data_IF_246738881998
#
_entry.id   IF_246738881998
#
_cell.length_a   1.000
_cell.length_b   1.000
_cell.length_c   1.000
_cell.angle_alpha   90.00
_cell.angle_beta   90.00
_cell.angle_gamma   90.00
#
_symmetry.space_group_name_H-M   'P 1'
#
loop_
_entity.id
_entity.type
_entity.pdbx_description
1 polymer ?
#
# COMPACT_ATOMS: atom_id res chain seq x y z
N UNK A 1 23.04 8.21 -12.84
CA UNK A 1 22.29 7.11 -12.70
C UNK A 1 20.71 6.96 -13.18
N UNK A 2 20.16 5.82 -13.64
CA UNK A 2 18.58 5.85 -13.48
C UNK A 2 17.71 5.12 -12.12
N UNK A 3 17.15 6.30 -11.31
CA UNK A 3 16.42 5.65 -10.37
C UNK A 3 14.85 5.80 -10.91
N UNK A 4 14.62 4.59 -10.19
CA UNK A 4 12.87 4.29 -9.93
C UNK A 4 12.66 4.84 -9.10
N UNK A 5 11.52 5.87 -8.84
CA UNK A 5 10.31 6.13 -7.89
C UNK A 5 8.99 6.04 -8.77
N UNK A 6 8.19 5.58 -7.68
CA UNK A 6 7.22 5.22 -7.50
C UNK A 6 5.85 5.80 -6.24
N UNK A 7 4.84 6.40 -6.21
CA UNK A 7 4.34 6.94 -5.56
C UNK A 7 2.92 6.20 -5.79
N UNK A 8 2.25 5.46 -5.19
CA UNK A 8 0.95 4.94 -5.15
C UNK A 8 0.21 5.42 -3.98
N UNK A 9 -1.23 5.44 -4.12
CA UNK A 9 -2.06 5.74 -3.40
C UNK A 9 -3.40 5.30 -3.84
N UNK A 10 -4.38 4.62 -2.23
CA UNK A 10 -5.93 4.49 -2.46
C UNK A 10 -6.78 5.44 -3.29
N UNK A 11 -6.50 5.63 -4.87
CA UNK A 11 -7.37 6.26 -5.52
C UNK A 11 -8.37 5.31 -6.86
N UNK A 12 -8.57 4.46 -6.25
CA UNK A 12 -9.15 3.55 -6.83
C UNK A 12 -10.74 3.78 -6.78
N UNK A 13 -11.50 4.16 -8.17
CA UNK A 13 -12.79 4.27 -8.17
C UNK A 13 -13.36 3.68 -7.36
N UNK A 14 -13.60 2.46 -6.87
CA UNK A 14 -14.37 1.38 -6.07
C UNK A 14 -13.91 1.57 -5.04
N UNK A 15 -12.78 1.79 -4.12
CA UNK A 15 -12.55 2.20 -3.12
C UNK A 15 -13.44 3.76 -2.50
N UNK A 16 -13.29 4.35 -3.47
CA UNK A 16 -14.32 5.68 -3.10
C UNK A 16 -15.18 5.91 -3.40
N UNK A 17 -15.97 4.67 -3.99
CA UNK A 17 -17.41 4.40 -3.99
C UNK A 17 -17.95 4.19 -2.97
N UNK A 18 -17.10 2.63 -2.52
CA UNK A 18 -17.51 2.04 -0.88
C UNK A 18 -17.18 3.46 -0.20
N UNK A 19 -16.11 4.06 0.22
CA UNK A 19 -16.21 5.30 0.91
C UNK A 19 -17.34 6.36 0.89
N UNK A 20 -17.71 6.21 -0.47
CA UNK A 20 -18.95 7.40 -0.57
C UNK A 20 -19.80 6.98 0.07
N UNK A 21 -20.76 5.89 -0.62
CA UNK A 21 -21.48 5.07 0.50
C UNK A 21 -21.70 4.86 1.46
N UNK A 22 -20.45 4.45 2.35
CA UNK A 22 -20.69 4.56 4.14
C UNK A 22 -20.71 5.99 4.57
N UNK A 23 -20.25 6.98 3.96
CA UNK A 23 -20.57 8.20 3.93
C UNK A 23 -21.92 8.78 4.44
N UNK A 24 -22.20 8.85 3.09
CA UNK A 24 -24.08 8.60 2.55
C UNK A 24 -25.27 8.45 3.92
N UNK A 25 -24.94 7.04 4.00
CA UNK A 25 -25.43 6.07 4.76
C UNK A 25 -25.64 6.54 6.22
N UNK A 26 -24.24 6.74 6.85
CA UNK A 26 -24.33 7.37 7.88
C UNK A 26 -24.67 8.75 8.25
N UNK A 27 -24.73 10.00 6.92
CA UNK A 27 -25.65 11.04 6.95
C UNK A 27 -27.05 10.96 6.62
N UNK A 28 -27.29 9.76 6.31
CA UNK A 28 -28.91 9.54 6.22
C UNK A 28 -29.70 9.23 7.66
N UNK A 29 -28.87 8.22 8.06
CA UNK A 29 -29.06 7.93 9.41
C UNK A 29 -29.04 8.86 10.81
N UNK A 30 -28.09 9.98 10.74
CA UNK A 30 -27.85 10.83 11.35
C UNK A 30 -29.26 11.91 11.34
N UNK A 31 -29.70 12.36 9.65
CA UNK A 31 -30.65 13.37 9.47
C UNK A 31 -31.76 12.98 9.94
N UNK A 32 -32.26 11.33 9.71
CA UNK A 32 -33.21 11.02 10.36
C UNK A 32 -33.41 10.83 12.16
N UNK A 33 -32.28 10.70 12.88
CA UNK A 33 -32.05 10.51 14.46
C UNK A 33 -32.34 12.36 14.60
N UNK A 34 -32.39 13.22 14.08
CA UNK A 34 -32.15 14.80 13.83
C UNK A 34 -34.02 14.94 14.16
N UNK A 35 -33.90 14.46 12.98
CA UNK A 35 -35.47 14.90 12.91
C UNK A 35 -36.36 14.20 13.57
N UNK A 36 -36.28 12.93 14.28
CA UNK A 36 -37.27 12.04 15.20
C UNK A 36 -36.54 12.20 16.71
N UNK A 37 -35.62 13.29 16.99
CA UNK A 37 -35.40 14.03 18.38
C UNK A 37 -34.48 12.66 19.07
N UNK A 38 -34.02 12.18 18.29
CA UNK A 38 -33.17 10.70 19.04
C UNK A 38 -31.77 10.93 18.71
N UNK A 39 -31.25 11.82 18.88
CA UNK A 39 -29.94 12.11 18.61
C UNK A 39 -29.12 11.98 19.77
N UNK A 40 -27.61 11.34 19.76
CA UNK A 40 -27.37 10.84 20.84
C UNK A 40 -25.86 11.45 20.28
N UNK A 41 -25.04 11.45 21.55
CA UNK A 41 -23.81 11.78 21.41
C UNK A 41 -22.92 10.60 21.06
N UNK A 42 -23.26 9.64 20.97
CA UNK A 42 -22.74 8.33 20.10
C UNK A 42 -22.66 8.86 18.58
N UNK A 43 -23.60 9.19 17.80
CA UNK A 43 -23.41 9.46 16.64
C UNK A 43 -22.92 10.22 15.64
N UNK A 44 -22.27 11.86 16.37
CA UNK A 44 -21.56 12.82 16.34
C UNK A 44 -20.27 11.58 16.59
N UNK A 45 -19.60 10.54 17.32
CA UNK A 45 -18.33 9.76 17.50
C UNK A 45 -18.56 8.96 16.24
N UNK A 46 -18.96 8.41 16.28
CA UNK A 46 -19.36 7.64 14.75
C UNK A 46 -18.94 8.37 13.48
N UNK A 47 -19.59 9.36 13.25
CA UNK A 47 -19.39 10.06 11.91
C UNK A 47 -18.04 10.63 12.07
N UNK A 48 -17.43 11.42 13.30
CA UNK A 48 -16.02 11.80 13.43
C UNK A 48 -14.94 10.30 13.11
N UNK A 49 -15.48 8.77 13.70
CA UNK A 49 -14.67 8.13 13.29
C UNK A 49 -14.21 7.25 11.56
N UNK A 50 -15.44 7.82 11.14
CA UNK A 50 -15.51 7.34 9.64
C UNK A 50 -15.15 8.63 9.18
N UNK A 51 -14.97 9.72 9.56
CA UNK A 51 -14.43 10.66 8.47
C UNK A 51 -13.08 10.61 9.06
N UNK A 52 -12.36 10.43 9.78
CA UNK A 52 -11.25 10.17 10.76
C UNK A 52 -10.57 8.64 9.76
N UNK A 53 -11.18 8.00 9.60
CA UNK A 53 -11.15 6.73 8.77
C UNK A 53 -11.00 7.22 7.29
N UNK A 54 -11.68 7.79 6.65
CA UNK A 54 -11.80 8.19 5.66
C UNK A 54 -10.41 8.92 4.94
N UNK A 55 -9.81 9.94 6.27
CA UNK A 55 -9.24 10.87 5.71
C UNK A 55 -7.55 9.88 5.96
N UNK A 56 -7.77 9.43 6.80
CA UNK A 56 -6.53 8.14 6.49
C UNK A 56 -6.38 7.06 5.10
N UNK A 57 -7.24 6.78 4.74
CA UNK A 57 -7.03 6.43 3.39
C UNK A 57 -7.08 7.16 1.98
N UNK A 58 -6.95 8.30 2.40
CA UNK A 58 -6.49 9.44 1.58
C UNK A 58 -5.37 10.00 1.55
N UNK A 59 -4.84 9.58 2.68
CA UNK A 59 -3.48 10.72 3.38
C UNK A 59 -2.41 9.32 2.88
N UNK A 60 -2.98 7.99 2.85
CA UNK A 60 -2.36 6.62 2.74
C UNK A 60 -1.26 6.45 1.35
N UNK A 61 -0.37 7.15 1.36
CA UNK A 61 1.07 6.68 -0.13
C UNK A 61 2.08 5.77 0.36
N UNK A 62 2.23 4.44 -0.63
CA UNK A 62 3.42 4.29 -0.93
C UNK A 62 4.10 4.56 -1.93
N UNK A 63 5.75 4.54 -1.15
CA UNK A 63 6.50 5.25 -2.09
C UNK A 63 7.61 4.17 -2.00
N UNK A 64 8.04 4.20 -3.29
CA UNK A 64 8.86 3.25 -3.88
C UNK A 64 9.85 3.50 -4.43
N UNK A 65 11.25 2.99 -4.45
CA UNK A 65 12.26 3.65 -4.74
C UNK A 65 13.61 2.79 -5.25
N UNK A 66 14.14 2.37 -6.36
CA UNK A 66 15.58 1.97 -6.63
C UNK A 66 16.56 2.65 -6.47
N UNK A 67 17.47 2.20 -6.63
CA UNK A 67 18.36 3.12 -6.36
C UNK A 67 19.74 2.24 -6.24
N UNK A 68 21.43 3.23 -6.71
CA UNK A 68 22.43 2.52 -6.42
C UNK A 68 23.01 1.68 -5.38
N UNK A 69 21.64 2.46 -4.03
CA UNK A 69 22.01 2.18 -2.46
C UNK A 69 21.11 0.54 -2.38
N UNK A 70 19.99 0.56 -3.23
CA UNK A 70 19.04 -0.68 -3.16
C UNK A 70 17.74 -0.42 -3.20
N UNK A 71 17.01 -1.10 -2.62
CA UNK A 71 15.33 -0.73 -2.67
C UNK A 71 14.93 -0.07 -1.04
N UNK A 72 13.91 0.64 -1.33
CA UNK A 72 13.46 0.91 -0.12
C UNK A 72 11.60 1.08 -0.63
N UNK A 73 11.18 0.87 -0.10
CA UNK A 73 9.30 1.28 0.32
C UNK A 73 9.12 2.04 1.82
N UNK A 74 8.26 2.77 1.96
CA UNK A 74 7.44 3.35 2.88
C UNK A 74 5.95 3.59 3.16
N UNK A 75 5.35 3.32 3.79
CA UNK A 75 3.82 4.09 3.82
C UNK A 75 4.40 5.07 4.60
N UNK A 76 3.29 6.56 3.66
CA UNK A 76 3.35 7.63 4.97
C UNK A 76 1.62 7.83 4.61
N UNK A 77 1.09 7.98 6.15
CA UNK A 77 1.95 8.91 7.04
C UNK A 77 2.92 7.88 7.98
N UNK A 78 2.78 6.59 7.92
CA UNK A 78 3.22 5.70 9.01
C UNK A 78 4.52 5.32 8.95
N UNK A 79 5.75 6.24 9.63
CA UNK A 79 7.15 5.91 9.84
C UNK A 79 7.63 4.49 10.08
N UNK A 80 6.74 3.62 10.85
CA UNK A 80 7.07 2.27 11.20
C UNK A 80 7.23 1.08 9.83
N UNK A 81 6.72 1.95 9.11
CA UNK A 81 6.24 0.85 7.65
C UNK A 81 7.70 1.60 7.00
N UNK A 82 8.81 1.61 7.46
CA UNK A 82 9.54 1.98 6.47
C UNK A 82 10.45 0.44 5.74
N UNK A 83 10.70 -0.13 5.22
CA UNK A 83 11.34 -1.26 4.36
C UNK A 83 12.36 -0.84 3.86
N UNK A 84 14.12 -1.56 3.55
CA UNK A 84 15.14 -0.74 3.02
C UNK A 84 15.78 -2.33 2.88
N UNK A 85 16.15 -2.35 1.66
CA UNK A 85 17.14 -3.49 1.55
C UNK A 85 18.02 -2.99 0.68
N UNK A 86 19.61 -3.31 1.38
CA UNK A 86 20.38 -3.26 0.43
C UNK A 86 20.60 -4.06 -0.91
N UNK A 87 21.61 -3.76 -1.76
CA UNK A 87 21.38 -5.08 -2.62
C UNK A 87 22.57 -5.82 -2.34
N UNK A 88 23.79 -6.38 -1.50
CA UNK A 88 24.08 -7.12 -0.53
C UNK A 88 23.53 -8.19 0.46
N UNK A 89 22.28 -7.53 1.08
CA UNK A 89 21.24 -8.41 1.33
C UNK A 89 20.12 -8.67 0.55
N UNK A 90 20.16 -8.66 -0.91
CA UNK A 90 19.45 -9.31 -1.61
C UNK A 90 20.02 -10.90 -2.53
N UNK A 91 18.96 -11.69 -2.09
CA UNK A 91 19.38 -13.13 -3.13
C UNK A 91 18.49 -12.76 -4.60
N UNK A 92 17.79 -12.69 -4.49
CA UNK A 92 16.88 -12.63 -5.61
C UNK A 92 16.05 -11.37 -5.97
N UNK A 93 15.87 -10.29 -6.97
CA UNK A 93 15.09 -9.59 -6.95
C UNK A 93 14.51 -9.71 -8.52
N UNK A 94 13.08 -9.19 -8.63
CA UNK A 94 12.20 -9.53 -9.90
C UNK A 94 10.84 -8.98 -9.86
N UNK A 95 10.32 -8.71 -10.98
CA UNK A 95 8.96 -8.21 -11.31
C UNK A 95 8.20 -9.18 -11.41
N UNK A 96 7.14 -9.79 -11.01
CA UNK A 96 6.28 -10.94 -10.82
C UNK A 96 4.98 -10.27 -10.80
N UNK A 97 3.91 -11.16 -11.60
CA UNK A 97 2.45 -11.12 -11.09
C UNK A 97 2.56 -11.65 -9.67
N UNK A 98 1.44 -10.71 -9.54
CA UNK A 98 1.01 -11.34 -7.81
C UNK A 98 -0.52 -10.99 -7.48
N UNK A 99 -1.06 -12.01 -6.60
CA UNK A 99 -2.62 -11.55 -6.39
C UNK A 99 -2.65 -11.33 -4.78
N UNK A 100 -3.43 -9.79 -5.29
CA UNK A 100 -3.32 -9.18 -3.44
C UNK A 100 -4.31 -10.45 -2.51
N UNK A 101 -5.42 -10.31 -3.33
CA UNK A 101 -6.71 -11.37 -2.34
C UNK A 101 -6.41 -12.78 -1.75
N UNK A 102 -5.81 -13.36 -3.29
CA UNK A 102 -5.26 -15.12 -2.14
C UNK A 102 -3.92 -15.10 -2.02
N UNK A 103 -2.52 -14.38 -2.55
CA UNK A 103 -1.88 -14.39 -1.92
C UNK A 103 -1.04 -13.95 -0.12
N UNK A 104 -1.88 -12.38 -0.11
CA UNK A 104 -1.67 -11.56 1.01
C UNK A 104 -2.51 -11.04 1.44
N UNK A 105 -4.01 -11.78 0.96
CA UNK A 105 -5.35 -11.13 2.32
C UNK A 105 -5.56 -9.49 1.98
N UNK A 106 -5.47 -8.94 0.21
CA UNK A 106 -5.71 -7.63 0.08
C UNK A 106 -4.76 -6.88 -0.29
N UNK A 107 -5.25 -5.54 -0.05
CA UNK A 107 -4.40 -4.71 -0.01
C UNK A 107 -3.51 -3.88 0.85
N UNK A 108 -2.37 -3.19 1.15
CA UNK A 108 -1.95 -2.41 2.15
C UNK A 108 -0.84 -3.16 2.38
N UNK A 109 -0.57 -2.81 3.76
CA UNK A 109 0.39 -3.38 4.74
C UNK A 109 0.00 -4.88 5.28
N UNK A 110 0.39 -5.86 4.54
CA UNK A 110 0.12 -7.41 4.68
C UNK A 110 1.44 -8.11 4.82
N UNK A 111 1.04 -9.59 5.18
CA UNK A 111 1.28 -10.67 5.83
C UNK A 111 2.00 -10.89 7.04
N UNK A 112 1.76 -12.01 8.06
CA UNK A 112 2.27 -12.05 8.97
C UNK A 112 3.64 -13.39 8.58
N UNK A 113 4.62 -13.44 9.50
CA UNK A 113 5.73 -14.41 9.48
C UNK A 113 6.57 -13.72 8.13
N UNK A 114 7.03 -14.61 7.23
CA UNK A 114 7.63 -14.53 6.57
C UNK A 114 7.71 -14.40 4.93
N UNK A 115 6.51 -13.77 4.58
CA UNK A 115 5.61 -13.48 3.41
C UNK A 115 5.23 -12.32 3.48
N UNK A 116 5.51 -10.90 3.30
CA UNK A 116 5.60 -9.85 4.14
C UNK A 116 5.04 -8.99 2.27
N UNK A 117 4.03 -8.27 2.19
CA UNK A 117 3.78 -7.03 1.35
C UNK A 117 2.99 -5.82 1.67
N UNK A 118 3.81 -5.28 0.51
CA UNK A 118 3.48 -3.60 0.53
C UNK A 118 2.97 -3.12 -0.70
N UNK A 119 1.78 -2.98 -0.47
CA UNK A 119 0.58 -2.78 -1.90
C UNK A 119 0.06 -2.01 -2.15
N UNK A 120 -0.81 -1.07 -2.80
CA UNK A 120 -1.62 -0.24 -3.32
C UNK A 120 -2.64 -0.70 -3.81
N UNK A 121 -2.65 -1.25 -6.03
CA UNK A 121 -3.20 -1.04 -6.50
C UNK A 121 -2.77 -2.59 -7.28
N UNK A 122 -3.46 -2.53 -8.15
CA UNK A 122 -3.13 -3.75 -9.05
C UNK A 122 -2.35 -5.49 -8.62
N UNK A 123 -1.81 -6.09 -9.91
CA UNK A 123 -1.57 -7.40 -9.77
C UNK A 123 -0.03 -7.52 -10.38
N UNK A 124 0.69 -6.35 -9.79
CA UNK A 124 2.78 -6.36 -10.86
C UNK A 124 3.29 -5.80 -9.43
N UNK A 125 3.85 -6.79 -9.14
CA UNK A 125 4.93 -6.18 -7.83
C UNK A 125 6.57 -6.92 -7.74
N UNK A 126 7.27 -6.46 -7.04
CA UNK A 126 8.80 -6.23 -7.22
C UNK A 126 9.28 -6.90 -5.94
N UNK A 127 9.44 -8.15 -6.10
CA UNK A 127 9.25 -9.64 -5.40
C UNK A 127 11.14 -9.73 -5.15
N UNK A 128 10.81 -9.44 -3.74
CA UNK A 128 12.53 -9.25 -2.85
C UNK A 128 12.68 -10.71 -2.18
N UNK A 129 13.68 -11.41 -2.15
CA UNK A 129 14.10 -12.61 -1.60
C UNK A 129 15.46 -12.06 -1.21
N UNK A 130 15.59 -11.91 0.45
CA UNK A 130 16.51 -11.91 0.89
C UNK A 130 17.72 -12.80 0.72
N UNK A 131 18.79 -12.91 1.20
CA UNK A 131 20.15 -14.53 1.60
C UNK A 131 19.32 -14.53 3.07
N UNK A 132 18.88 -14.25 3.87
CA UNK A 132 18.02 -14.89 5.09
C UNK A 132 16.68 -15.73 4.62
N UNK A 133 16.54 -15.85 3.30
CA UNK A 133 15.19 -16.31 2.52
C UNK A 133 13.70 -15.50 2.97
N UNK A 134 14.02 -14.46 3.48
CA UNK A 134 12.66 -13.51 3.96
C UNK A 134 12.29 -13.30 2.29
N UNK A 135 11.06 -13.03 2.32
CA UNK A 135 10.23 -12.95 1.01
C UNK A 135 9.56 -11.75 1.54
N UNK A 136 9.59 -10.43 0.70
CA UNK A 136 8.95 -9.42 0.57
C UNK A 136 8.62 -8.90 -1.06
N UNK A 137 7.01 -8.43 -0.97
CA UNK A 137 6.87 -7.98 -2.24
C UNK A 137 6.25 -6.70 -2.38
N UNK A 138 6.55 -5.67 -2.85
CA UNK A 138 6.36 -4.02 -3.24
C UNK A 138 5.50 -3.98 -4.52
N UNK A 139 3.96 -3.65 -4.80
CA UNK A 139 3.08 -3.84 -5.44
C UNK A 139 4.00 -2.32 -6.58
N UNK A 140 3.86 -2.81 -7.71
CA UNK A 140 3.88 -1.57 -8.60
C UNK A 140 2.61 -1.66 -9.49
N UNK A 141 2.36 -0.44 -10.22
CA UNK A 141 1.81 -0.16 -11.41
C UNK A 141 2.61 0.22 -12.59
N UNK A 142 4.30 0.35 -12.48
CA UNK A 142 5.32 0.47 -13.35
C UNK A 142 6.04 -0.72 -13.72
N UNK A 143 5.81 -1.66 -13.60
CA UNK A 143 6.43 -3.22 -13.89
C UNK A 143 7.29 -3.11 -14.96
N UNK A 144 7.63 -2.43 -15.81
CA UNK A 144 8.56 -2.44 -17.14
C UNK A 144 9.56 -1.29 -16.46
N UNK A 145 9.30 -0.51 -15.69
CA UNK A 145 10.04 0.80 -15.51
C UNK A 145 10.67 0.25 -14.25
N UNK A 146 10.72 -0.39 -13.74
CA UNK A 146 10.86 -1.64 -12.25
C UNK A 146 11.81 -2.45 -12.96
N UNK A 147 11.57 -3.39 -14.02
CA UNK A 147 12.27 -4.34 -14.23
C UNK A 147 13.58 -3.81 -14.99
N UNK A 148 13.76 -3.19 -15.75
CA UNK A 148 14.58 -2.26 -16.79
C UNK A 148 15.86 -1.45 -15.45
N UNK A 149 15.32 -0.56 -13.85
CA UNK A 149 16.15 -0.52 -13.34
C UNK A 149 16.70 -1.90 -12.63
N UNK A 150 16.21 -3.03 -11.65
CA UNK A 150 16.31 -3.91 -11.36
C UNK A 150 17.18 -4.92 -12.48
N UNK A 151 17.34 -4.94 -13.83
CA UNK A 151 18.67 -5.70 -14.33
C UNK A 151 19.74 -5.02 -14.37
N UNK A 152 19.60 -3.33 -14.51
CA UNK A 152 21.38 -2.76 -13.83
C UNK A 152 21.94 -2.77 -13.01
N UNK A 153 21.00 -3.01 -12.05
CA UNK A 153 21.85 -3.02 -10.63
C UNK A 153 21.85 -4.54 -10.51
N UNK A 154 21.14 -5.87 -10.48
CA UNK A 154 21.75 -6.47 -10.74
C UNK A 154 23.02 -7.25 -11.54
N UNK A 155 23.01 -6.87 -12.89
CA UNK A 155 24.57 -6.76 -13.54
C UNK A 155 25.61 -6.43 -12.31
N UNK A 156 25.48 -5.46 -11.66
CA UNK A 156 26.50 -5.08 -10.75
C UNK A 156 26.58 -5.83 -9.35
N UNK A 157 26.24 -6.91 -9.65
CA UNK A 157 26.16 -7.70 -8.13
C UNK A 157 27.17 -8.98 -8.54
N UNK A 158 27.00 -9.25 -9.66
CA UNK A 158 28.18 -10.35 -10.39
C UNK A 158 29.39 -9.69 -10.02
#
# INVERSE_FOLDING_TARGET
MRVFKEIQAFRQWWILLILAITVIGISIKIYFEISNSNFEIWDIGSFILIIAFCGLFWNMKLHTKIDAKGISARFEPFPFFRKNYKWNEISKCHVRKYSALTEYGGWGIRGLGSAKAYNVSGNMGIQIITKKHEKFLIGTNKPEDARKVIRRYQEKLQ
#
